data_IF_722387980059
#
_entry.id   IF_722387980059
#
_cell.length_a   1.000
_cell.length_b   1.000
_cell.length_c   1.000
_cell.angle_alpha   90.00
_cell.angle_beta   90.00
_cell.angle_gamma   90.00
#
_symmetry.space_group_name_H-M   'P 1'
#
loop_
_entity.id
_entity.type
_entity.pdbx_description
1 polymer ?
#
# COMPACT_ATOMS: atom_id res chain seq x y z
N UNK A 1 -3.15 -52.82 4.80
CA UNK A 1 -3.98 -52.16 4.09
C UNK A 1 -3.25 -50.77 3.89
N UNK A 2 -3.14 -50.01 2.83
CA UNK A 2 -2.71 -49.14 2.61
C UNK A 2 -3.54 -48.19 2.93
N UNK A 3 -3.32 -46.50 3.01
CA UNK A 3 -4.42 -45.61 3.12
C UNK A 3 -4.03 -44.65 2.36
N UNK A 4 -5.04 -44.06 2.04
CA UNK A 4 -5.32 -42.76 1.47
C UNK A 4 -4.92 -42.06 1.75
N UNK A 5 -4.06 -40.92 1.27
CA UNK A 5 -3.28 -39.66 1.90
C UNK A 5 -4.43 -39.18 1.22
N UNK A 6 -5.55 -38.76 0.62
CA UNK A 6 -6.34 -37.39 0.24
C UNK A 6 -7.81 -37.88 1.73
N UNK A 7 -8.17 -38.75 1.59
CA UNK A 7 -9.30 -39.54 2.72
C UNK A 7 -9.25 -40.15 3.99
N UNK A 8 -7.76 -40.49 4.12
CA UNK A 8 -7.38 -40.76 5.60
C UNK A 8 -7.85 -42.85 5.40
N UNK A 9 -8.78 -43.19 4.26
CA UNK A 9 -9.55 -44.34 4.32
C UNK A 9 -8.77 -45.12 3.98
N UNK A 10 -8.76 -46.51 5.14
CA UNK A 10 -7.87 -47.74 4.48
C UNK A 10 -8.79 -48.43 2.99
N UNK A 11 -7.59 -49.27 2.25
CA UNK A 11 -8.00 -49.52 0.62
C UNK A 11 -7.21 -50.91 0.43
N UNK A 12 -8.08 -51.77 -0.24
CA UNK A 12 -7.82 -53.11 -0.44
C UNK A 12 -6.05 -53.53 -1.08
N UNK A 13 -5.48 -54.24 -0.98
CA UNK A 13 -3.99 -54.35 -1.53
C UNK A 13 -4.48 -55.11 -3.09
N UNK A 14 -5.36 -55.86 -2.96
CA UNK A 14 -5.99 -56.50 -4.38
C UNK A 14 -7.15 -56.24 -4.93
N UNK A 15 -7.43 -55.94 -6.32
CA UNK A 15 -9.15 -55.79 -6.50
C UNK A 15 -8.79 -56.05 -8.42
N UNK A 16 -9.93 -56.44 -8.54
CA UNK A 16 -10.31 -56.91 -10.03
C UNK A 16 -11.11 -55.41 -10.38
N UNK A 17 -10.34 -54.90 -11.83
CA UNK A 17 -11.20 -53.94 -11.91
C UNK A 17 -10.97 -54.29 -13.62
N UNK A 18 -12.30 -54.36 -14.40
CA UNK A 18 -12.11 -54.82 -15.94
C UNK A 18 -11.79 -56.19 -16.13
N UNK A 19 -12.25 -57.11 -14.91
CA UNK A 19 -11.56 -58.41 -15.41
C UNK A 19 -9.94 -58.53 -15.15
N UNK A 20 -9.22 -57.81 -14.85
CA UNK A 20 -8.07 -57.84 -14.34
C UNK A 20 -7.57 -57.65 -12.91
N UNK A 21 -6.68 -58.35 -12.53
CA UNK A 21 -6.24 -58.12 -10.54
C UNK A 21 -4.98 -57.01 -10.77
N UNK A 22 -5.48 -56.04 -10.30
CA UNK A 22 -4.83 -54.81 -10.13
C UNK A 22 -3.98 -54.99 -8.57
N UNK A 23 -2.84 -54.64 -8.39
CA UNK A 23 -2.00 -54.33 -7.08
C UNK A 23 -2.03 -52.94 -6.46
N UNK A 24 -2.56 -52.33 -5.71
CA UNK A 24 -2.57 -51.40 -5.23
C UNK A 24 -1.48 -50.91 -3.72
N UNK A 25 -0.95 -52.29 -3.62
CA UNK A 25 0.05 -51.75 -2.33
C UNK A 25 0.99 -50.62 -2.20
N UNK A 26 0.99 -50.00 -3.64
CA UNK A 26 2.35 -48.66 -3.37
C UNK A 26 1.47 -47.56 -3.86
N UNK A 27 0.27 -47.50 -4.17
CA UNK A 27 -0.94 -46.33 -4.28
C UNK A 27 -0.86 -45.27 -3.18
N UNK A 28 -1.04 -44.39 -3.79
CA UNK A 28 -1.02 -43.09 -2.75
C UNK A 28 -2.20 -42.89 -2.49
N UNK A 29 -3.19 -43.28 -3.12
CA UNK A 29 -5.02 -42.59 -3.28
C UNK A 29 -5.59 -43.67 -2.80
N UNK A 30 -6.97 -43.56 -2.93
CA UNK A 30 -8.31 -44.99 -2.82
C UNK A 30 -8.73 -44.66 -4.39
N UNK A 31 -8.99 -45.68 -4.32
CA UNK A 31 -9.90 -45.73 -5.92
C UNK A 31 -10.84 -44.59 -6.24
N UNK A 32 -11.99 -44.35 -4.93
CA UNK A 32 -12.91 -43.22 -5.20
C UNK A 32 -12.02 -41.58 -4.95
N UNK A 33 -10.93 -41.21 -4.17
CA UNK A 33 -10.51 -40.15 -4.70
C UNK A 33 -9.35 -40.15 -5.98
N UNK A 34 -9.12 -41.04 -6.56
CA UNK A 34 -8.12 -41.22 -7.58
C UNK A 34 -8.76 -42.22 -7.96
N UNK A 35 -9.72 -42.59 -9.26
CA UNK A 35 -9.95 -43.39 -10.10
C UNK A 35 -9.02 -43.87 -11.10
N UNK A 36 -9.09 -44.73 -11.32
CA UNK A 36 -8.15 -45.62 -12.49
C UNK A 36 -7.89 -45.22 -13.55
N UNK A 37 -6.22 -44.70 -14.19
CA UNK A 37 -6.74 -43.76 -15.00
C UNK A 37 -7.19 -42.10 -15.07
N UNK A 38 -7.78 -41.54 -14.38
CA UNK A 38 -7.81 -40.44 -13.72
C UNK A 38 -6.65 -39.32 -13.95
N UNK A 39 -5.32 -39.99 -14.01
CA UNK A 39 -5.05 -38.57 -14.03
C UNK A 39 -4.85 -37.83 -12.85
N UNK A 40 -5.41 -37.53 -12.12
CA UNK A 40 -5.67 -36.87 -11.00
C UNK A 40 -5.13 -36.15 -9.97
N UNK A 41 -3.54 -37.44 -9.69
CA UNK A 41 -3.43 -37.09 -8.41
C UNK A 41 -2.59 -35.78 -8.00
N UNK A 42 -2.17 -34.82 -8.83
CA UNK A 42 -1.56 -33.59 -8.92
C UNK A 42 -3.05 -32.36 -8.13
N UNK A 43 -4.22 -32.71 -8.86
CA UNK A 43 -5.13 -32.22 -7.74
C UNK A 43 -5.45 -32.27 -6.44
N UNK A 44 -5.61 -33.90 -6.03
CA UNK A 44 -5.60 -33.90 -4.91
C UNK A 44 -4.40 -33.65 -3.82
N UNK A 45 -2.95 -33.49 -4.88
CA UNK A 45 -1.92 -33.35 -3.53
C UNK A 45 -2.29 -31.40 -3.54
N UNK A 46 -2.97 -30.74 -4.46
CA UNK A 46 -3.25 -29.48 -4.25
C UNK A 46 -4.18 -29.26 -2.85
N UNK A 47 -5.51 -30.08 -3.24
CA UNK A 47 -6.55 -29.63 -2.53
C UNK A 47 -6.14 -30.26 -0.91
N UNK A 48 -4.91 -30.89 -0.90
CA UNK A 48 -4.70 -30.99 0.74
C UNK A 48 -3.43 -30.19 1.04
N UNK A 49 -2.65 -29.37 0.27
CA UNK A 49 -1.82 -28.02 1.02
C UNK A 49 -3.19 -26.94 1.34
N UNK A 50 -2.51 -26.28 3.09
CA UNK A 50 -2.91 -25.19 3.35
C UNK A 50 -2.70 -24.36 2.39
N UNK A 51 -3.58 -22.87 2.25
CA UNK A 51 -2.85 -21.78 1.41
C UNK A 51 -2.11 -21.15 1.62
N UNK A 52 -1.40 -20.77 1.14
CA UNK A 52 -0.10 -20.69 1.36
C UNK A 52 -0.34 -18.77 2.29
N UNK A 53 0.01 -18.40 3.46
CA UNK A 53 -0.53 -17.30 4.14
C UNK A 53 0.60 -16.46 3.79
N UNK A 54 0.62 -15.46 3.01
CA UNK A 54 1.17 -13.90 2.32
C UNK A 54 0.82 -12.78 3.45
N UNK A 55 1.94 -12.14 3.71
CA UNK A 55 1.66 -10.88 4.97
C UNK A 55 2.50 -10.00 3.71
N UNK A 56 1.77 -8.79 3.89
CA UNK A 56 3.01 -7.47 4.18
C UNK A 56 3.93 -6.99 4.72
N UNK A 57 4.99 -7.03 4.82
CA UNK A 57 5.94 -6.74 4.84
C UNK A 57 5.92 -5.07 5.62
N UNK A 58 5.04 -4.94 5.32
CA UNK A 58 4.80 -2.89 6.32
C UNK A 58 3.97 -3.31 6.81
N UNK A 59 2.39 -3.50 6.13
CA UNK A 59 1.29 -3.47 7.02
C UNK A 59 0.66 -4.53 8.18
N UNK A 60 1.23 -5.54 7.58
CA UNK A 60 0.99 -7.28 8.11
C UNK A 60 -0.25 -7.45 7.95
N UNK A 61 -0.79 -7.07 6.92
CA UNK A 61 -3.01 -7.45 7.27
C UNK A 61 -3.23 -7.55 5.62
N UNK A 62 -2.21 -8.15 4.53
CA UNK A 62 -2.64 -8.77 3.45
C UNK A 62 -2.48 -10.60 2.98
N UNK A 63 -3.08 -10.69 2.71
CA UNK A 63 -3.02 -12.38 2.49
C UNK A 63 -3.54 -12.99 1.12
N UNK A 64 -4.05 -12.11 0.22
CA UNK A 64 -4.59 -12.39 -1.45
C UNK A 64 -3.59 -11.90 -2.32
N UNK A 65 -2.80 -11.16 -2.64
CA UNK A 65 -2.29 -10.89 -3.71
C UNK A 65 -0.63 -11.66 -4.18
N UNK A 66 -0.64 -12.67 -4.73
CA UNK A 66 0.21 -13.65 -5.63
C UNK A 66 1.48 -12.84 -5.50
N UNK A 67 2.68 -13.31 -4.54
CA UNK A 67 3.81 -13.22 -4.76
C UNK A 67 4.48 -11.84 -4.53
N UNK A 68 3.73 -11.02 -4.17
CA UNK A 68 4.08 -9.71 -3.63
C UNK A 68 4.65 -9.12 -2.31
N UNK A 69 6.05 -9.27 -1.92
CA UNK A 69 6.30 -8.31 -0.75
C UNK A 69 5.76 -7.75 0.04
N UNK A 70 4.78 -7.09 -0.32
CA UNK A 70 3.89 -5.90 0.21
C UNK A 70 2.70 -5.76 -0.57
N UNK A 71 1.67 -5.82 -0.42
CA UNK A 71 0.62 -4.61 -0.60
C UNK A 71 0.49 -3.41 -1.56
N UNK A 72 -0.25 -3.26 -2.19
CA UNK A 72 -0.27 -2.11 -3.23
C UNK A 72 -0.56 -0.93 -2.46
N UNK A 73 -1.58 -0.49 -1.80
CA UNK A 73 -1.37 0.35 -0.62
C UNK A 73 -0.07 0.83 0.00
N UNK A 74 0.43 -0.33 0.45
CA UNK A 74 1.94 0.56 1.00
C UNK A 74 2.83 0.66 0.52
N UNK A 75 3.10 0.03 -0.76
CA UNK A 75 3.78 -0.06 -2.32
C UNK A 75 3.82 1.74 -2.70
N UNK A 76 2.69 1.96 -2.83
CA UNK A 76 1.61 3.45 -2.73
C UNK A 76 2.06 4.59 -1.71
N UNK A 77 2.29 4.23 -0.71
CA UNK A 77 2.97 5.16 0.30
C UNK A 77 4.08 5.10 -0.03
N UNK A 78 5.43 4.06 -0.43
CA UNK A 78 6.99 3.61 -0.46
C UNK A 78 7.24 4.80 -1.79
N UNK A 79 6.02 4.64 -2.68
CA UNK A 79 6.54 6.16 -3.99
C UNK A 79 6.04 7.12 -3.50
N UNK A 80 5.28 7.44 -2.98
CA UNK A 80 4.73 8.64 -2.69
C UNK A 80 6.03 9.67 -1.60
N UNK A 81 6.10 8.69 -0.93
CA UNK A 81 7.48 9.17 -0.05
C UNK A 81 8.67 9.75 -0.84
N UNK A 82 9.01 8.39 -1.43
CA UNK A 82 10.18 9.01 -2.50
C UNK A 82 10.21 10.08 -3.27
N UNK A 83 9.37 10.03 -3.99
CA UNK A 83 8.55 11.69 -4.79
C UNK A 83 8.72 12.74 -3.98
N UNK A 84 8.27 12.40 -2.95
CA UNK A 84 8.42 13.88 -1.82
C UNK A 84 9.60 14.24 -1.52
N UNK A 85 10.53 13.00 -0.92
CA UNK A 85 11.74 13.39 -0.27
C UNK A 85 12.44 14.39 -1.58
N UNK A 86 12.42 13.07 -3.12
CA UNK A 86 13.17 13.95 -3.84
C UNK A 86 12.82 14.74 -4.71
N UNK A 87 11.39 15.73 -4.52
CA UNK A 87 11.29 17.04 -4.85
C UNK A 87 11.60 17.99 -3.35
N UNK A 88 11.79 17.46 -2.27
CA UNK A 88 12.12 18.43 -1.97
C UNK A 88 13.42 18.67 -1.68
N UNK A 89 14.59 17.86 -1.99
CA UNK A 89 15.98 17.75 -2.11
C UNK A 89 15.67 18.28 -3.42
N UNK A 90 15.54 18.57 -4.56
CA UNK A 90 15.26 19.14 -5.57
C UNK A 90 15.07 20.90 -5.26
N UNK A 91 14.28 21.51 -4.43
CA UNK A 91 13.94 22.42 -3.70
C UNK A 91 15.24 23.15 -2.87
N UNK A 92 16.08 22.39 -3.00
CA UNK A 92 17.08 23.10 -1.88
C UNK A 92 16.57 22.58 -0.32
N UNK A 93 15.73 21.62 0.32
CA UNK A 93 15.60 20.91 1.25
C UNK A 93 15.18 21.76 2.64
N UNK A 94 15.34 23.14 2.48
CA UNK A 94 14.86 24.08 3.26
C UNK A 94 13.90 24.86 2.92
N UNK A 95 12.72 25.46 4.10
CA UNK A 95 11.74 26.54 3.68
C UNK A 95 12.93 27.54 2.98
N UNK A 96 11.89 28.01 1.77
CA UNK A 96 12.75 29.29 1.08
C UNK A 96 12.16 30.40 1.94
N UNK A 97 10.97 30.92 2.94
CA UNK A 97 11.06 31.73 3.66
C UNK A 97 11.35 31.86 4.77
N UNK A 98 11.55 31.25 5.00
CA UNK A 98 11.92 30.79 7.04
C UNK A 98 13.41 30.34 7.09
N UNK A 99 13.68 29.56 6.30
CA UNK A 99 14.81 28.61 5.86
C UNK A 99 14.85 27.48 7.28
N UNK A 100 13.70 27.09 7.63
CA UNK A 100 13.18 25.76 8.28
C UNK A 100 13.82 24.48 7.49
N UNK A 101 14.18 23.44 8.58
CA UNK A 101 14.54 22.22 8.07
C UNK A 101 14.19 21.17 8.60
N UNK A 102 13.77 20.34 8.41
CA UNK A 102 13.42 18.87 9.27
C UNK A 102 12.66 17.93 8.26
N UNK A 103 11.71 17.60 8.96
CA UNK A 103 10.39 16.44 8.70
C UNK A 103 9.94 16.94 7.45
N UNK A 104 10.24 15.56 6.60
CA UNK A 104 9.39 15.63 5.12
C UNK A 104 8.33 15.92 4.87
N UNK A 105 7.13 15.48 6.12
CA UNK A 105 5.76 15.78 6.43
C UNK A 105 5.14 17.33 6.27
N UNK A 106 6.42 18.26 6.92
CA UNK A 106 5.99 19.48 7.09
C UNK A 106 6.51 20.16 6.44
N UNK A 107 6.61 19.46 5.14
CA UNK A 107 7.03 20.42 3.41
C UNK A 107 5.98 20.61 2.87
N UNK A 108 5.50 21.84 2.35
CA UNK A 108 4.86 21.87 1.39
C UNK A 108 5.15 22.67 -0.11
N UNK A 109 4.57 22.43 -0.90
CA UNK A 109 4.70 23.10 -2.44
C UNK A 109 4.27 23.98 -3.23
N UNK A 110 4.05 25.50 -2.89
CA UNK A 110 3.06 26.56 -2.92
C UNK A 110 3.77 26.69 -4.41
N UNK A 111 2.45 26.55 -5.29
CA UNK A 111 2.99 27.46 -6.61
C UNK A 111 2.68 28.79 -6.25
N UNK A 112 3.93 29.42 -7.61
CA UNK A 112 3.96 31.11 -7.57
C UNK A 112 2.77 31.35 -7.95
N UNK A 113 2.31 30.74 -8.68
CA UNK A 113 1.03 31.61 -9.63
C UNK A 113 0.20 30.08 -9.79
N UNK A 114 -1.37 30.29 -8.82
CA UNK A 114 -2.23 28.99 -8.76
C UNK A 114 -2.79 28.66 -10.36
N UNK A 115 -2.94 29.59 -11.33
CA UNK A 115 -3.48 29.32 -12.40
C UNK A 115 -2.45 28.37 -13.49
N UNK A 116 -1.39 28.48 -13.14
CA UNK A 116 0.03 28.11 -13.70
C UNK A 116 0.14 26.22 -13.72
N UNK A 117 -0.26 25.84 -12.56
CA UNK A 117 -0.41 24.32 -12.45
C UNK A 117 -0.66 23.40 -13.17
N UNK A 118 -0.34 22.82 -13.71
CA UNK A 118 -0.40 21.42 -14.69
C UNK A 118 -1.02 20.16 -13.86
N UNK A 119 -0.88 20.15 -12.71
CA UNK A 119 -1.16 18.86 -11.63
C UNK A 119 -0.94 19.41 -10.49
N UNK A 120 -1.44 18.69 -9.27
CA UNK A 120 -1.57 18.88 -7.90
C UNK A 120 0.21 17.74 -7.80
N UNK A 121 0.87 18.64 -7.05
CA UNK A 121 2.29 17.77 -6.47
C UNK A 121 1.87 16.27 -5.57
N UNK A 122 0.55 16.19 -4.98
CA UNK A 122 0.26 14.78 -4.44
C UNK A 122 0.13 13.81 -5.13
N UNK A 123 -0.32 14.07 -6.57
CA UNK A 123 -0.43 12.79 -7.68
C UNK A 123 1.08 12.36 -8.15
N UNK A 124 1.89 13.19 -7.74
CA UNK A 124 3.37 13.16 -8.56
C UNK A 124 3.84 11.43 -8.56
N UNK A 125 3.28 10.62 -7.36
CA UNK A 125 4.60 9.10 -7.19
C UNK A 125 4.37 8.45 -8.71
N UNK A 126 3.17 8.75 -10.02
CA UNK A 126 3.41 7.79 -11.20
C UNK A 126 3.43 8.84 -12.10
N UNK A 127 4.47 9.60 -12.22
CA UNK A 127 4.97 10.82 -13.41
C UNK A 127 6.20 10.35 -13.58
N UNK A 128 6.99 10.38 -15.16
CA UNK A 128 7.89 10.94 -15.38
C UNK A 128 9.14 11.88 -14.09
N UNK A 129 9.87 11.93 -14.26
CA UNK A 129 11.27 13.07 -13.03
C UNK A 129 11.03 14.24 -14.08
N UNK A 130 11.19 13.92 -15.10
CA UNK A 130 11.36 15.35 -16.03
C UNK A 130 10.29 16.78 -16.15
N UNK A 131 8.87 15.42 -15.93
CA UNK A 131 7.53 16.68 -15.98
C UNK A 131 7.59 17.12 -14.88
N UNK A 132 7.79 16.24 -13.38
CA UNK A 132 7.97 16.88 -12.14
C UNK A 132 8.75 17.68 -12.14
N UNK A 133 10.03 17.94 -12.48
CA UNK A 133 10.80 18.99 -12.03
C UNK A 133 10.18 20.27 -13.16
N UNK A 134 9.80 19.91 -14.04
CA UNK A 134 9.11 21.49 -14.58
C UNK A 134 7.96 21.87 -13.90
N UNK A 135 7.15 21.36 -13.30
CA UNK A 135 5.91 21.53 -12.30
C UNK A 135 7.04 22.05 -11.15
N UNK A 136 8.10 21.45 -10.30
CA UNK A 136 8.33 22.24 -9.36
C UNK A 136 9.42 23.19 -9.72
N UNK A 137 9.83 23.89 -10.47
CA UNK A 137 10.46 25.04 -11.27
C UNK A 137 9.30 26.11 -11.13
N UNK A 138 7.89 25.48 -11.12
CA UNK A 138 6.77 26.95 -10.30
C UNK A 138 6.48 26.96 -9.04
N UNK A 139 7.39 26.53 -8.46
CA UNK A 139 6.99 26.10 -6.87
C UNK A 139 8.08 26.66 -6.01
N UNK A 140 7.46 26.95 -4.88
CA UNK A 140 8.34 27.29 -3.84
C UNK A 140 8.08 26.23 -2.87
N UNK A 141 9.65 26.05 -2.06
CA UNK A 141 9.27 25.12 -0.88
C UNK A 141 8.44 26.07 0.21
N UNK A 142 7.90 25.86 1.01
CA UNK A 142 7.26 26.08 2.26
C UNK A 142 7.49 24.83 3.22
N UNK A 143 7.51 25.48 4.53
CA UNK A 143 7.55 24.66 5.98
C UNK A 143 5.71 25.47 5.95
N UNK A 144 4.78 24.13 6.85
CA UNK A 144 3.79 24.57 6.65
C UNK A 144 2.75 25.49 7.54
N UNK A 145 3.66 26.47 7.97
CA UNK A 145 3.29 27.65 8.89
C UNK A 145 3.71 28.16 7.98
N UNK A 146 4.65 28.85 7.24
CA UNK A 146 4.90 29.92 5.44
C UNK A 146 3.99 29.58 4.59
N UNK A 147 3.78 28.31 4.38
CA UNK A 147 2.72 27.57 3.33
C UNK A 147 1.33 28.42 3.60
N UNK A 148 0.97 28.45 5.11
CA UNK A 148 -0.37 28.51 5.99
C UNK A 148 -0.69 29.98 5.44
N UNK A 149 0.03 30.57 6.02
CA UNK A 149 0.19 32.40 5.95
C UNK A 149 0.53 33.07 4.22
N UNK A 150 0.69 31.88 3.85
CA UNK A 150 0.78 32.23 1.83
C UNK A 150 -0.70 32.63 1.38
N UNK A 151 -1.19 30.71 1.96
CA UNK A 151 -2.78 31.18 2.09
C UNK A 151 -4.03 32.00 2.96
N UNK A 152 -3.37 32.25 3.67
CA UNK A 152 -4.14 32.89 4.71
C UNK A 152 -4.80 34.86 4.56
N UNK A 153 -5.60 34.73 3.61
CA UNK A 153 -6.02 36.32 4.17
C UNK A 153 -6.22 36.85 5.19
N UNK A 154 -5.08 37.00 5.75
CA UNK A 154 -5.76 38.31 6.89
C UNK A 154 -7.00 39.76 6.76
N UNK A 155 -7.97 38.93 7.42
CA UNK A 155 -8.99 39.68 7.57
C UNK A 155 -8.88 40.74 8.66
N UNK A 156 -7.95 41.93 8.32
CA UNK A 156 -6.96 43.15 9.12
C UNK A 156 -8.45 43.43 9.67
N UNK A 157 -9.88 44.00 9.35
CA UNK A 157 -10.61 44.20 10.16
C UNK A 157 -11.39 43.57 10.97
N UNK A 158 -11.18 41.97 10.87
CA UNK A 158 -11.59 40.92 11.86
C UNK A 158 -11.14 40.78 12.81
N UNK A 159 -9.49 41.10 12.89
CA UNK A 159 -8.34 40.87 13.53
C UNK A 159 -8.44 42.07 14.94
N UNK A 160 -8.73 43.58 14.53
CA UNK A 160 -8.88 44.85 15.01
C UNK A 160 -9.91 44.54 15.39
N UNK A 161 -11.42 44.14 15.20
CA UNK A 161 -12.77 44.11 15.59
C UNK A 161 -11.97 43.22 16.85
N UNK A 162 -12.02 41.75 16.54
CA UNK A 162 -11.46 40.93 17.84
C UNK A 162 -10.95 41.43 19.17
N UNK A 163 -9.97 42.44 19.05
CA UNK A 163 -8.78 42.52 19.67
C UNK A 163 -9.64 44.18 21.02
N UNK A 164 -10.64 44.77 20.32
CA UNK A 164 -11.57 45.23 21.05
C UNK A 164 -12.54 44.73 21.47
N UNK A 165 -13.10 43.97 21.13
CA UNK A 165 -14.41 42.82 21.41
C UNK A 165 -14.42 42.70 23.23
N UNK A 166 -15.07 43.36 23.95
CA UNK A 166 -15.73 43.35 25.12
C UNK A 166 -16.51 42.62 25.78
N UNK A 167 -16.50 41.76 24.76
CA UNK A 167 -17.72 39.96 24.52
C UNK A 167 -17.41 39.03 26.29
N UNK A 168 -17.91 38.18 26.09
CA UNK A 168 -17.85 37.06 27.20
C UNK A 168 -16.12 36.31 26.33
N UNK A 169 -15.28 36.57 26.81
CA UNK A 169 -13.97 36.59 26.93
C UNK A 169 -14.13 34.88 27.42
N UNK A 170 -13.54 34.48 26.27
CA UNK A 170 -13.18 32.45 27.14
C UNK A 170 -12.50 32.74 27.79
N UNK A 171 -12.96 32.83 29.66
CA UNK A 171 -12.47 32.78 30.81
C UNK A 171 -11.49 31.30 30.59
N UNK A 172 -9.97 31.23 29.91
CA UNK A 172 -9.52 30.48 30.72
C UNK A 172 -9.21 30.74 31.95
N UNK A 173 -9.74 30.29 33.12
CA UNK A 173 -9.63 30.37 34.22
C UNK A 173 -8.07 29.18 34.63
N UNK A 174 -7.19 29.58 34.75
CA UNK A 174 -5.93 29.20 34.92
C UNK A 174 -5.92 28.17 35.45
#
# INVERSE_FOLDING_TARGET
MPTCLYCEKQFPVKIVIDGKQHNLQRRKYCLDCSPFGSRNTRKLVLAKKPPIEHYCSICGRCTTARRRRRCQSCCTKIRRYLAKSAAVQYLGGKCQRCGWEGALPAYEFHHLDPNSKDFAIGNVANRKWELIKQELDKCELLCSNCHRIEHSKHDQVLIAEAARYKGRLLRGDS
#
